data_IF_868846215638
#
_entry.id   IF_868846215638
#
_cell.length_a   1.000
_cell.length_b   1.000
_cell.length_c   1.000
_cell.angle_alpha   90.00
_cell.angle_beta   90.00
_cell.angle_gamma   90.00
#
_symmetry.space_group_name_H-M   'P 1'
#
loop_
_entity.id
_entity.type
_entity.pdbx_description
1 polymer ?
#
# COMPACT_ATOMS: atom_id res chain seq x y z
N UNK A 1 6.98 41.01 0.80
CA UNK A 1 6.05 40.60 -0.43
C UNK A 1 6.47 39.34 -1.16
N UNK A 2 7.08 38.10 -0.68
CA UNK A 2 6.30 36.67 -0.35
C UNK A 2 5.54 36.77 -1.81
N UNK A 3 6.79 35.74 -2.21
CA UNK A 3 6.11 34.16 -3.00
C UNK A 3 7.06 33.09 -2.45
N UNK A 4 6.90 32.03 -0.90
CA UNK A 4 7.42 31.09 -0.59
C UNK A 4 7.25 30.35 -1.74
N UNK A 5 8.34 29.35 -2.21
CA UNK A 5 8.09 27.84 -2.43
C UNK A 5 6.68 27.27 -2.80
N UNK A 6 7.22 26.26 -4.16
CA UNK A 6 7.08 25.34 -3.70
C UNK A 6 7.40 24.79 -5.23
N UNK A 7 9.04 24.14 -5.19
CA UNK A 7 9.96 23.13 -6.39
C UNK A 7 9.16 21.94 -5.96
N UNK A 8 8.49 21.41 -6.92
CA UNK A 8 8.07 19.85 -6.60
C UNK A 8 9.78 19.34 -7.06
N UNK A 9 10.44 19.16 -5.87
CA UNK A 9 11.90 18.39 -6.51
C UNK A 9 11.24 17.05 -6.65
N UNK A 10 11.24 16.20 -7.69
CA UNK A 10 11.20 15.04 -8.19
C UNK A 10 13.08 13.81 -7.55
N UNK A 11 13.01 13.00 -6.47
CA UNK A 11 13.89 12.59 -6.00
C UNK A 11 13.83 10.94 -6.22
N UNK A 12 14.92 10.49 -6.68
CA UNK A 12 14.85 9.47 -7.86
C UNK A 12 14.13 7.70 -7.33
N UNK A 13 13.55 7.18 -8.48
CA UNK A 13 12.34 6.66 -8.67
C UNK A 13 12.58 5.28 -8.54
N UNK A 14 11.75 4.54 -7.53
CA UNK A 14 11.46 3.14 -8.23
C UNK A 14 10.43 3.12 -9.35
N UNK A 15 11.15 2.63 -10.51
CA UNK A 15 10.97 3.20 -12.13
C UNK A 15 9.27 3.12 -11.75
N UNK A 16 8.48 4.47 -12.21
CA UNK A 16 7.32 5.17 -12.06
C UNK A 16 6.73 5.23 -10.43
N UNK A 17 7.01 5.37 -9.80
CA UNK A 17 6.61 5.23 -7.81
C UNK A 17 6.38 7.05 -7.73
N UNK A 18 5.51 7.05 -7.21
CA UNK A 18 5.50 8.95 -6.91
C UNK A 18 5.01 9.09 -5.61
N UNK A 19 5.36 10.41 -4.90
CA UNK A 19 4.59 10.53 -3.42
C UNK A 19 3.93 11.66 -3.66
N UNK A 20 2.72 11.80 -2.47
CA UNK A 20 1.88 12.17 -2.84
C UNK A 20 1.79 12.71 -1.25
N UNK A 21 0.95 14.17 -0.98
CA UNK A 21 0.64 14.62 0.11
C UNK A 21 -1.19 14.74 0.41
N UNK A 22 -2.08 13.98 0.93
CA UNK A 22 -3.79 13.42 1.19
C UNK A 22 -3.75 14.03 2.57
N UNK A 23 -4.26 15.15 2.79
CA UNK A 23 -4.56 15.07 4.64
C UNK A 23 -3.62 15.61 5.31
N UNK A 24 -2.34 16.14 4.77
CA UNK A 24 -1.15 16.44 5.69
C UNK A 24 -0.61 14.70 6.15
N UNK A 25 -0.86 14.12 5.27
CA UNK A 25 -0.41 12.61 5.48
C UNK A 25 0.55 12.12 3.86
N UNK A 26 1.90 12.14 3.91
CA UNK A 26 3.29 11.28 3.30
C UNK A 26 2.77 10.14 2.60
N UNK A 27 2.32 9.79 1.45
CA UNK A 27 1.69 8.93 0.91
C UNK A 27 2.73 7.98 -0.30
N UNK A 28 3.10 7.07 -0.40
CA UNK A 28 3.83 6.45 -0.99
C UNK A 28 2.70 5.41 -2.16
N UNK A 29 2.69 6.21 -3.36
CA UNK A 29 2.30 5.60 -4.38
C UNK A 29 2.85 4.41 -5.59
N UNK A 30 2.33 2.60 -6.05
CA UNK A 30 3.34 2.25 -6.70
C UNK A 30 2.51 2.14 -7.86
N UNK A 31 2.92 2.30 -9.39
CA UNK A 31 2.37 2.33 -10.47
C UNK A 31 1.97 0.67 -10.80
N UNK A 32 0.93 0.38 -11.35
CA UNK A 32 0.37 -0.95 -11.73
C UNK A 32 1.37 -2.00 -12.23
N UNK A 33 2.74 -1.37 -13.01
CA UNK A 33 3.33 -2.48 -13.30
C UNK A 33 4.62 -1.97 -12.66
N UNK A 34 5.78 -3.30 -12.45
CA UNK A 34 6.48 -3.21 -11.57
C UNK A 34 7.24 -4.16 -11.24
N UNK A 35 7.88 -4.61 -10.27
CA UNK A 35 8.85 -5.93 -9.65
C UNK A 35 7.86 -6.11 -8.85
N UNK A 36 7.35 -7.58 -8.59
CA UNK A 36 6.56 -8.39 -8.21
C UNK A 36 6.49 -8.21 -6.71
N UNK A 37 5.82 -8.03 -5.53
CA UNK A 37 6.14 -8.01 -3.85
C UNK A 37 5.32 -9.76 -3.66
N UNK A 38 6.50 -10.69 -3.44
CA UNK A 38 6.36 -11.62 -3.11
C UNK A 38 6.47 -12.17 -2.04
N UNK A 39 7.02 -11.68 -1.33
CA UNK A 39 7.12 -11.76 -0.03
C UNK A 39 8.05 -10.72 1.05
N UNK A 40 8.36 -11.25 2.37
CA UNK A 40 8.54 -10.28 3.30
C UNK A 40 10.15 -9.11 2.77
N UNK A 41 10.98 -9.85 2.35
CA UNK A 41 12.44 -8.90 1.81
C UNK A 41 12.01 -8.35 0.44
N UNK A 42 10.80 -8.12 -0.44
CA UNK A 42 10.09 -7.65 -0.93
C UNK A 42 9.59 -6.07 -0.58
N UNK A 43 8.64 -6.75 0.88
CA UNK A 43 8.17 -5.54 1.45
C UNK A 43 8.96 -4.86 2.16
N UNK A 44 10.09 -5.19 2.76
CA UNK A 44 11.06 -4.62 3.66
C UNK A 44 11.73 -3.40 2.61
N UNK A 45 11.69 -3.65 1.19
CA UNK A 45 12.52 -2.84 0.30
C UNK A 45 11.44 -1.39 0.20
N UNK A 46 10.12 -1.86 0.25
CA UNK A 46 9.42 -1.02 -0.19
C UNK A 46 8.77 0.28 1.23
N UNK A 47 9.17 -0.65 2.36
CA UNK A 47 8.93 0.06 3.51
C UNK A 47 10.48 0.66 3.56
N UNK A 48 11.67 0.62 3.28
CA UNK A 48 12.73 1.58 3.10
C UNK A 48 12.23 2.66 2.24
N UNK A 49 11.97 2.31 1.38
CA UNK A 49 11.70 3.54 0.46
C UNK A 49 10.79 4.36 0.88
N UNK A 50 9.81 3.96 1.65
CA UNK A 50 8.63 5.33 2.30
C UNK A 50 8.86 5.81 3.05
N UNK A 51 10.05 5.27 3.96
CA UNK A 51 10.55 5.74 5.22
C UNK A 51 11.86 6.84 4.85
N UNK A 52 12.74 6.76 3.43
CA UNK A 52 13.38 7.29 2.58
C UNK A 52 13.17 8.70 2.08
N UNK A 53 11.46 8.53 1.98
CA UNK A 53 10.18 9.57 1.20
C UNK A 53 9.50 10.54 2.65
N UNK A 54 9.92 10.05 3.88
CA UNK A 54 8.42 10.16 4.79
C UNK A 54 7.06 10.04 4.64
N UNK A 55 6.56 8.81 3.99
CA UNK A 55 5.78 7.96 3.57
C UNK A 55 5.62 7.16 4.56
N UNK A 56 3.93 7.41 5.66
CA UNK A 56 3.36 6.84 6.35
C UNK A 56 2.43 5.95 5.63
N UNK A 57 2.21 5.98 4.79
CA UNK A 57 1.29 4.82 3.71
C UNK A 57 2.32 4.70 2.61
N UNK A 58 1.30 3.35 2.29
CA UNK A 58 2.18 2.66 1.04
C UNK A 58 0.51 2.86 0.12
N UNK A 59 0.54 2.68 -1.21
CA UNK A 59 -0.74 2.43 -1.85
C UNK A 59 -0.15 1.05 -2.63
N UNK A 60 -0.27 0.06 -3.05
CA UNK A 60 -0.02 -1.03 -3.53
C UNK A 60 -0.92 -1.85 -4.36
N UNK A 61 -0.72 -1.47 -5.97
CA UNK A 61 -2.08 -2.02 -6.44
C UNK A 61 -1.67 -3.66 -6.80
N UNK A 62 -3.03 -4.28 -6.68
CA UNK A 62 -2.96 -5.76 -6.46
C UNK A 62 -2.84 -6.48 -7.14
N UNK A 63 -2.03 -5.97 -8.51
CA UNK A 63 -1.45 -6.61 -9.69
C UNK A 63 0.04 -6.45 -9.56
N UNK A 64 0.54 -5.83 -8.19
CA UNK A 64 1.72 -6.12 -7.73
C UNK A 64 2.52 -7.13 -7.01
N UNK A 65 1.27 -7.27 -6.11
CA UNK A 65 1.41 -8.96 -4.86
C UNK A 65 1.22 -9.71 -5.85
N UNK A 66 2.04 -10.94 -5.56
CA UNK A 66 2.48 -12.41 -5.59
C UNK A 66 0.47 -13.01 -5.66
N UNK A 67 0.71 -13.97 -6.34
CA UNK A 67 -0.70 -14.86 -6.25
C UNK A 67 -0.58 -15.47 -4.54
N UNK A 68 0.66 -15.78 -4.30
CA UNK A 68 0.93 -16.34 -2.81
C UNK A 68 0.36 -15.54 -1.50
N UNK A 69 0.41 -13.97 -2.09
CA UNK A 69 -0.63 -13.33 -1.11
C UNK A 69 -2.09 -13.55 -1.19
N UNK A 70 -2.66 -13.84 -1.89
CA UNK A 70 -4.23 -13.92 -1.79
C UNK A 70 -4.31 -15.49 -1.21
N UNK A 71 -3.45 -16.32 -0.98
CA UNK A 71 -3.59 -17.61 -0.35
C UNK A 71 -2.73 -18.07 0.89
N UNK A 72 -4.02 -17.88 1.48
CA UNK A 72 -3.43 -16.96 3.22
C UNK A 72 -2.76 -18.16 4.04
N UNK A 73 -2.94 -19.94 2.93
CA UNK A 73 -2.25 -20.55 3.83
C UNK A 73 -0.71 -20.91 3.90
N UNK A 74 -0.29 -20.10 2.30
CA UNK A 74 0.96 -19.50 2.57
C UNK A 74 1.76 -18.78 3.71
N UNK A 75 0.97 -17.99 4.56
CA UNK A 75 2.00 -16.80 5.65
C UNK A 75 2.41 -15.67 5.31
N UNK A 76 2.34 -15.78 3.38
CA UNK A 76 2.68 -14.52 2.55
C UNK A 76 2.62 -13.48 3.38
N UNK A 77 0.96 -13.09 3.19
CA UNK A 77 0.41 -11.69 3.17
C UNK A 77 0.78 -11.96 5.00
N UNK A 78 0.54 -12.58 5.96
CA UNK A 78 0.83 -12.03 7.19
C UNK A 78 2.39 -11.75 7.18
N UNK A 79 3.14 -12.72 7.05
CA UNK A 79 4.70 -11.86 6.61
C UNK A 79 4.94 -10.30 6.26
N UNK A 80 3.86 -10.09 5.07
CA UNK A 80 4.47 -9.05 4.59
C UNK A 80 3.74 -7.51 5.54
N UNK A 81 2.57 -8.14 6.02
CA UNK A 81 1.54 -7.15 6.56
C UNK A 81 2.05 -6.66 8.48
N UNK A 82 2.97 -8.10 8.65
CA UNK A 82 3.45 -7.49 9.90
C UNK A 82 4.93 -6.84 9.85
N UNK A 83 5.32 -6.86 8.45
CA UNK A 83 6.68 -6.18 8.38
C UNK A 83 5.76 -4.23 8.79
N UNK A 84 4.46 -3.77 7.94
CA UNK A 84 4.31 -2.85 7.60
C UNK A 84 3.74 -2.13 9.13
N UNK A 85 3.51 -3.44 9.88
CA UNK A 85 2.53 -2.99 11.43
C UNK A 85 3.77 -3.07 11.85
N UNK A 86 5.23 -3.45 12.31
CA UNK A 86 6.06 -3.62 13.06
C UNK A 86 6.47 -1.76 12.65
N UNK A 87 6.87 -1.33 11.37
CA UNK A 87 7.82 -0.37 11.09
C UNK A 87 6.71 1.05 11.06
N UNK A 88 5.09 0.44 11.34
CA UNK A 88 3.61 1.68 11.83
C UNK A 88 3.82 2.29 10.54
N UNK A 89 3.81 1.78 9.16
CA UNK A 89 3.70 2.48 7.99
C UNK A 89 2.36 1.99 7.73
N UNK A 90 1.43 2.47 6.69
CA UNK A 90 0.07 1.90 6.54
C UNK A 90 -0.09 1.31 5.25
N UNK A 91 -0.06 0.25 5.07
CA UNK A 91 -0.27 -0.52 3.73
C UNK A 91 -1.50 -0.60 3.17
N UNK A 92 -2.24 -0.05 1.50
CA UNK A 92 -3.26 -0.05 1.10
C UNK A 92 -3.00 -1.03 -0.20
N UNK A 93 -4.02 -1.95 -0.45
CA UNK A 93 -3.90 -2.66 -1.66
C UNK A 93 -4.92 -2.06 -2.12
N UNK A 94 -5.02 -1.68 -3.87
CA UNK A 94 -6.25 -0.60 -4.92
C UNK A 94 -5.99 -2.08 -5.92
N UNK A 95 -7.41 -1.97 -6.05
CA UNK A 95 -7.26 -3.10 -7.19
C UNK A 95 -8.60 -3.65 -6.89
N UNK A 96 -8.80 -4.76 -8.53
CA UNK A 96 -10.30 -5.58 -8.21
C UNK A 96 -9.56 -7.06 -7.36
N UNK A 97 -9.99 -7.53 -6.48
CA UNK A 97 -9.58 -9.21 -5.94
C UNK A 97 -11.15 -9.80 -5.47
N UNK A 98 -11.60 -9.08 -6.49
CA UNK A 98 -13.74 -10.07 -6.11
C UNK A 98 -13.42 -11.72 -6.46
N UNK A 99 -12.60 -11.82 -7.62
CA UNK A 99 -12.31 -13.44 -8.31
C UNK A 99 -11.47 -13.65 -6.75
N UNK A 100 -10.27 -13.46 -5.94
CA UNK A 100 -9.80 -14.40 -5.26
C UNK A 100 -10.73 -14.05 -3.71
N UNK A 101 -11.80 -12.94 -3.72
CA UNK A 101 -12.55 -13.14 -2.50
C UNK A 101 -13.46 -14.30 -2.46
N UNK A 102 -13.86 -14.14 -3.76
CA UNK A 102 -15.01 -15.57 -4.12
C UNK A 102 -14.48 -17.29 -3.86
N UNK A 103 -13.00 -16.77 -4.36
CA UNK A 103 -12.53 -18.21 -3.98
C UNK A 103 -12.04 -18.85 -2.68
N UNK A 104 -12.05 -17.71 -1.61
CA UNK A 104 -11.71 -17.98 -0.44
C UNK A 104 -12.34 -17.23 0.81
N UNK A 105 -13.11 -18.05 1.86
CA UNK A 105 -13.57 -17.35 2.86
C UNK A 105 -12.68 -16.67 3.65
N UNK A 106 -11.71 -17.31 3.94
CA UNK A 106 -10.66 -16.92 4.81
C UNK A 106 -10.29 -15.27 4.15
N UNK A 107 -10.04 -15.11 3.27
CA UNK A 107 -9.08 -14.11 2.51
C UNK A 107 -10.58 -13.31 2.85
N UNK A 108 -11.67 -13.46 2.55
CA UNK A 108 -12.72 -12.40 2.87
C UNK A 108 -12.46 -12.16 3.92
N UNK A 109 -12.50 -13.01 4.96
CA UNK A 109 -12.71 -12.49 6.43
C UNK A 109 -11.59 -11.86 6.51
N UNK A 110 -10.34 -11.95 6.61
CA UNK A 110 -9.17 -10.97 6.44
C UNK A 110 -9.54 -9.82 5.76
N UNK A 111 -10.30 -9.21 4.86
CA UNK A 111 -10.36 -8.50 3.67
C UNK A 111 -11.05 -7.52 4.86
N UNK A 112 -12.41 -8.34 4.99
CA UNK A 112 -13.12 -7.53 6.43
C UNK A 112 -12.84 -6.70 7.70
N UNK A 113 -11.76 -7.81 7.76
CA UNK A 113 -11.68 -7.47 8.96
C UNK A 113 -10.35 -6.24 9.00
N UNK A 114 -9.05 -6.61 8.34
CA UNK A 114 -8.40 -5.53 7.84
C UNK A 114 -8.84 -4.18 7.55
N UNK A 115 -9.89 -4.41 6.50
CA UNK A 115 -10.98 -3.12 6.27
C UNK A 115 -11.69 -2.02 7.83
N UNK A 116 -11.77 -3.17 9.02
CA UNK A 116 -11.96 -2.24 9.84
C UNK A 116 -10.73 -1.43 10.77
N UNK A 117 -9.66 -1.98 10.38
CA UNK A 117 -8.52 -1.47 10.95
C UNK A 117 -8.08 -0.27 10.32
N UNK A 118 -7.10 0.62 10.74
CA UNK A 118 -5.89 1.44 10.66
C UNK A 118 -4.59 1.49 9.87
N UNK A 119 -4.40 0.27 9.44
CA UNK A 119 -3.02 -0.12 9.24
C UNK A 119 -3.27 -1.31 7.88
N UNK A 120 -4.33 -1.50 7.33
CA UNK A 120 -3.97 -2.15 6.51
C UNK A 120 -5.61 -2.00 5.66
N UNK A 121 -5.69 -1.40 4.41
CA UNK A 121 -6.65 -1.49 3.67
C UNK A 121 -7.04 -1.97 2.05
N UNK A 122 -7.95 -2.85 1.71
CA UNK A 122 -8.24 -3.33 1.00
C UNK A 122 -9.14 -2.51 0.19
N UNK A 123 -9.29 -1.48 -1.22
CA UNK A 123 -10.14 -0.61 -2.03
C UNK A 123 -9.63 -0.95 -3.44
N UNK A 124 -11.06 -0.63 -4.13
CA UNK A 124 -11.12 -0.76 -5.16
C UNK A 124 -10.15 0.42 -6.41
N UNK A 125 -10.16 1.33 -5.66
CA UNK A 125 -9.11 2.69 -6.34
C UNK A 125 -8.52 3.55 -5.59
N UNK A 126 -7.05 3.91 -6.31
CA UNK A 126 -6.20 5.64 -5.20
C UNK A 126 -7.45 6.24 -4.97
N UNK A 127 -8.29 6.75 -5.46
CA UNK A 127 -9.30 7.75 -5.33
C UNK A 127 -10.43 6.88 -4.06
N UNK A 128 -10.58 5.95 -3.75
CA UNK A 128 -11.36 5.16 -2.70
C UNK A 128 -10.65 5.48 -1.30
N UNK A 129 -8.90 5.13 -1.39
CA UNK A 129 -8.06 5.71 -0.73
C UNK A 129 -7.52 7.37 0.12
N UNK A 130 -7.99 8.21 -1.58
CA UNK A 130 -7.87 9.58 -0.82
C UNK A 130 -9.15 9.98 0.16
N UNK A 131 -10.56 9.89 -0.55
CA UNK A 131 -11.49 9.47 0.08
C UNK A 131 -11.44 9.10 1.84
N UNK A 132 -11.07 8.08 1.80
CA UNK A 132 -10.96 7.32 2.98
C UNK A 132 -10.11 7.85 4.04
N UNK A 133 -8.95 8.70 3.45
CA UNK A 133 -7.83 9.00 4.44
C UNK A 133 -8.27 10.19 5.06
N UNK A 134 -9.06 10.75 4.18
CA UNK A 134 -9.33 12.08 4.31
C UNK A 134 -10.46 12.47 4.96
N UNK A 135 -11.18 10.80 5.73
CA UNK A 135 -12.19 10.66 6.63
C UNK A 135 -11.74 10.08 8.30
N UNK A 136 -10.56 9.82 8.49
CA UNK A 136 -9.98 9.22 9.14
C UNK A 136 -9.19 10.07 10.15
#
# INVERSE_FOLDING_TARGET
MSEHHEATETVETVAGSEVVEIAGTTVLRLPAEGTVIGGERDAMDLIGDAMGRDATWVVVPAARLGEDFFRLSTRVAGGIVQKFVNYRIGLAVTGDISEHVAASSALRDFVVESNRGNQLWFLADAGEFDARLTRA
#
